data_IF_238374063340
#
_entry.id   IF_238374063340
#
_cell.length_a   1.000
_cell.length_b   1.000
_cell.length_c   1.000
_cell.angle_alpha   90.00
_cell.angle_beta   90.00
_cell.angle_gamma   90.00
#
_symmetry.space_group_name_H-M   'P 1'
#
loop_
_entity.id
_entity.type
_entity.pdbx_description
1 polymer ?
#
# COMPACT_ATOMS: atom_id res chain seq x y z
N UNK A 1 7.09 3.54 -39.16
CA UNK A 1 7.78 3.95 -38.00
C UNK A 1 6.73 3.42 -37.59
N UNK A 2 6.90 2.54 -36.32
CA UNK A 2 5.95 2.47 -35.18
C UNK A 2 6.60 2.82 -34.05
N UNK A 3 6.79 3.71 -33.32
CA UNK A 3 7.52 3.56 -32.03
C UNK A 3 6.69 3.38 -30.83
N UNK A 4 6.92 2.22 -30.63
CA UNK A 4 6.07 1.72 -29.60
C UNK A 4 7.00 2.06 -28.07
N UNK A 5 6.43 3.14 -27.39
CA UNK A 5 6.82 3.13 -25.90
C UNK A 5 6.72 1.98 -24.48
N UNK A 6 7.75 1.60 -23.89
CA UNK A 6 7.83 0.67 -23.10
C UNK A 6 7.12 1.48 -21.94
N UNK A 7 5.59 1.13 -21.60
CA UNK A 7 5.62 1.87 -19.82
C UNK A 7 6.25 0.66 -19.34
N UNK A 8 7.11 0.68 -18.64
CA UNK A 8 7.66 0.31 -17.14
C UNK A 8 6.96 1.17 -16.39
N UNK A 9 5.64 0.98 -15.74
CA UNK A 9 4.85 0.85 -15.01
C UNK A 9 5.14 0.02 -13.78
N UNK A 10 6.59 0.07 -13.24
CA UNK A 10 7.07 -0.78 -12.31
C UNK A 10 7.67 -0.38 -10.40
N UNK A 11 7.67 1.11 -10.43
CA UNK A 11 8.09 1.15 -9.04
C UNK A 11 7.87 2.97 -9.19
N UNK A 12 6.52 3.00 -8.87
CA UNK A 12 6.40 4.25 -7.98
C UNK A 12 5.40 3.69 -6.87
N UNK A 13 5.50 3.33 -6.07
CA UNK A 13 5.10 3.41 -4.46
C UNK A 13 5.15 4.47 -4.40
N UNK A 14 4.21 5.59 -4.05
CA UNK A 14 4.48 6.79 -3.37
C UNK A 14 5.56 6.92 -2.11
N UNK A 15 6.69 7.53 -2.87
CA UNK A 15 7.35 8.10 -1.98
C UNK A 15 7.12 9.24 -1.43
N UNK A 16 6.10 9.03 -0.37
CA UNK A 16 5.80 10.03 0.36
C UNK A 16 7.17 10.59 1.33
N UNK A 17 8.10 10.84 0.70
CA UNK A 17 9.39 10.89 1.13
C UNK A 17 9.24 12.08 2.28
N UNK A 18 9.34 11.72 3.65
CA UNK A 18 9.80 12.40 4.73
C UNK A 18 9.90 11.08 5.94
N UNK A 19 10.80 10.11 5.29
CA UNK A 19 11.26 8.70 6.55
C UNK A 19 12.54 9.36 6.29
N UNK A 20 13.05 10.11 6.97
CA UNK A 20 14.43 9.87 7.64
C UNK A 20 14.83 8.42 7.86
N UNK A 21 15.18 7.81 7.16
CA UNK A 21 16.01 6.43 7.30
C UNK A 21 16.88 6.56 8.64
N UNK A 22 16.32 5.70 9.62
CA UNK A 22 16.90 5.58 11.16
C UNK A 22 17.40 4.38 10.35
N UNK A 23 18.99 4.74 10.35
CA UNK A 23 20.03 4.10 9.29
C UNK A 23 20.61 3.10 10.77
N UNK A 24 19.42 1.95 10.41
CA UNK A 24 20.51 0.95 11.40
C UNK A 24 21.44 0.64 10.99
N UNK A 25 22.73 0.92 12.00
CA UNK A 25 24.39 0.72 11.52
C UNK A 25 24.67 0.05 10.49
N UNK A 26 25.33 1.45 9.90
CA UNK A 26 26.00 1.28 8.46
C UNK A 26 26.97 0.02 8.39
N UNK A 27 27.13 -0.24 9.04
CA UNK A 27 28.50 -1.86 9.61
C UNK A 27 27.96 -2.78 9.19
N UNK A 28 26.24 -2.93 9.23
CA UNK A 28 25.87 -4.44 8.68
C UNK A 28 26.21 -4.13 6.97
N UNK A 29 26.59 -4.93 6.37
CA UNK A 29 25.95 -4.76 4.52
C UNK A 29 25.49 -5.98 4.42
N UNK A 30 24.09 -6.47 4.37
CA UNK A 30 23.77 -7.61 4.23
C UNK A 30 23.80 -7.72 2.82
N UNK A 31 24.34 -8.49 2.65
CA UNK A 31 23.56 -8.80 1.25
C UNK A 31 22.59 -9.15 0.69
N UNK A 32 21.84 -8.16 0.18
CA UNK A 32 20.18 -8.66 0.18
C UNK A 32 20.01 -9.12 -1.03
N UNK A 33 21.14 -9.30 -2.25
CA UNK A 33 21.03 -10.59 -2.95
C UNK A 33 20.59 -12.10 -2.51
N UNK A 34 21.85 -12.25 -1.77
CA UNK A 34 22.10 -13.53 -1.52
C UNK A 34 21.10 -14.02 -0.48
N UNK A 35 20.56 -12.73 0.79
CA UNK A 35 19.33 -13.02 1.43
C UNK A 35 18.12 -13.37 1.06
N UNK A 36 17.70 -12.30 -0.47
CA UNK A 36 16.41 -13.17 -1.34
C UNK A 36 16.51 -14.48 -1.49
N UNK A 37 17.97 -14.89 -1.92
CA UNK A 37 17.63 -15.97 -2.62
C UNK A 37 17.55 -17.20 -1.48
N UNK A 38 18.38 -17.19 0.00
CA UNK A 38 18.00 -17.68 0.87
C UNK A 38 16.83 -18.25 1.55
N UNK A 39 16.27 -16.79 1.17
CA UNK A 39 14.74 -16.72 2.04
C UNK A 39 13.65 -17.13 0.91
N UNK A 40 14.06 -17.05 -0.18
CA UNK A 40 13.31 -17.40 -1.30
C UNK A 40 13.39 -19.32 -1.69
N UNK A 41 14.57 -19.64 -1.08
CA UNK A 41 14.79 -20.65 -1.63
C UNK A 41 13.71 -22.04 0.04
N UNK A 42 13.79 -21.37 0.88
CA UNK A 42 12.78 -21.85 2.04
C UNK A 42 11.03 -22.08 1.68
N UNK A 43 10.89 -20.67 0.76
CA UNK A 43 9.18 -21.04 0.33
C UNK A 43 9.25 -21.36 -0.76
N UNK A 44 10.28 -21.55 -1.64
CA UNK A 44 9.84 -22.37 -2.84
C UNK A 44 9.32 -23.51 -2.16
N UNK A 45 10.21 -24.26 -1.11
CA UNK A 45 10.15 -25.14 -0.64
C UNK A 45 8.70 -25.92 0.66
N UNK A 46 8.23 -24.51 0.48
CA UNK A 46 7.24 -24.76 1.13
C UNK A 46 6.78 -24.43 3.09
N UNK A 47 8.45 -23.62 3.29
CA UNK A 47 8.94 -23.63 4.85
C UNK A 47 8.62 -22.03 5.10
N UNK A 48 7.94 -21.35 4.99
CA UNK A 48 7.81 -19.98 5.92
C UNK A 48 8.41 -20.14 7.00
N UNK A 49 8.33 -21.39 7.70
CA UNK A 49 8.79 -20.67 9.21
C UNK A 49 9.96 -21.02 9.54
N UNK A 50 10.60 -21.95 8.75
CA UNK A 50 12.68 -21.68 8.16
C UNK A 50 12.84 -20.45 7.73
N UNK A 51 11.92 -19.96 6.55
CA UNK A 51 12.29 -18.52 6.08
C UNK A 51 12.35 -17.50 7.34
N UNK A 52 11.04 -17.56 7.99
CA UNK A 52 10.97 -16.46 9.26
C UNK A 52 12.29 -16.46 9.78
N UNK A 53 12.47 -18.03 10.69
CA UNK A 53 13.81 -17.89 11.38
C UNK A 53 15.19 -17.51 10.64
N UNK A 54 15.21 -17.81 9.79
CA UNK A 54 16.49 -17.45 8.88
C UNK A 54 16.26 -15.95 8.97
N UNK A 55 15.26 -15.21 8.60
CA UNK A 55 15.63 -13.59 8.85
C UNK A 55 16.06 -12.60 9.77
N UNK A 56 15.10 -13.61 11.02
CA UNK A 56 15.13 -13.41 12.69
C UNK A 56 16.48 -13.47 12.90
N UNK A 57 17.02 -14.05 12.60
CA UNK A 57 18.48 -14.60 13.01
C UNK A 57 19.30 -13.86 12.78
N UNK A 58 19.49 -12.78 11.80
CA UNK A 58 20.31 -11.68 11.20
C UNK A 58 21.16 -10.99 11.95
N UNK A 59 20.48 -10.94 13.41
CA UNK A 59 20.90 -10.08 14.47
C UNK A 59 19.80 -9.03 15.24
N UNK A 60 20.40 -7.52 14.86
CA UNK A 60 18.96 -6.58 16.29
C UNK A 60 18.22 -6.41 15.36
N UNK A 61 17.30 -5.86 16.03
CA UNK A 61 15.77 -5.82 15.88
C UNK A 61 15.89 -4.72 14.84
N UNK A 62 16.16 -3.63 14.71
CA UNK A 62 15.92 -2.95 13.63
C UNK A 62 16.54 -3.58 12.38
N UNK A 63 17.70 -4.35 12.19
CA UNK A 63 18.09 -4.59 11.12
C UNK A 63 16.96 -5.87 10.49
N UNK A 64 16.55 -6.76 11.50
CA UNK A 64 15.95 -7.25 10.94
C UNK A 64 14.58 -7.00 10.50
N UNK A 65 13.66 -5.61 10.83
CA UNK A 65 12.67 -5.28 10.17
C UNK A 65 13.13 -4.45 9.32
N UNK A 66 13.93 -3.64 8.91
CA UNK A 66 14.42 -3.46 7.69
C UNK A 66 14.41 -4.85 6.36
N UNK A 67 15.20 -5.42 7.22
CA UNK A 67 15.39 -6.98 6.28
C UNK A 67 13.91 -7.28 5.72
N UNK A 68 12.97 -7.47 6.64
CA UNK A 68 11.45 -8.06 6.37
C UNK A 68 10.94 -6.64 5.17
N UNK A 69 11.39 -5.10 5.85
CA UNK A 69 11.01 -4.11 4.55
C UNK A 69 11.25 -4.38 3.19
N UNK A 70 12.62 -5.03 3.28
CA UNK A 70 13.08 -4.74 1.66
C UNK A 70 12.64 -6.23 1.14
N UNK A 71 12.72 -7.30 1.58
CA UNK A 71 12.05 -8.81 1.21
C UNK A 71 10.68 -8.49 0.73
N UNK A 72 9.76 -7.82 1.55
CA UNK A 72 7.55 -7.26 1.37
C UNK A 72 7.99 -6.26 -0.56
N UNK A 73 9.27 -5.59 -1.01
CA UNK A 73 9.81 -5.03 -1.90
C UNK A 73 9.82 -6.06 -2.96
N UNK A 74 10.75 -7.04 -2.54
CA UNK A 74 11.28 -7.84 -3.39
C UNK A 74 10.69 -8.89 -4.12
N UNK A 75 9.88 -9.59 -3.50
CA UNK A 75 9.20 -10.51 -3.47
C UNK A 75 7.92 -10.26 -3.93
N UNK A 76 7.13 -8.75 -4.00
CA UNK A 76 6.44 -8.03 -4.71
C UNK A 76 7.19 -7.83 -6.71
N UNK A 77 7.90 -6.85 -5.89
CA UNK A 77 8.36 -6.71 -7.35
C UNK A 77 9.80 -6.94 -8.60
N UNK A 78 10.30 -7.98 -7.85
CA UNK A 78 11.48 -8.77 -8.56
C UNK A 78 10.56 -10.44 -8.83
N UNK A 79 10.17 -10.68 -7.68
CA UNK A 79 9.70 -12.09 -7.53
C UNK A 79 7.88 -12.36 -8.45
N UNK A 80 7.03 -11.15 -8.48
CA UNK A 80 5.80 -11.58 -8.65
C UNK A 80 4.78 -11.89 -7.67
N UNK A 81 4.99 -12.50 -6.40
CA UNK A 81 4.90 -13.43 -5.57
C UNK A 81 4.25 -12.81 -4.70
N UNK A 82 3.12 -12.62 -4.56
CA UNK A 82 1.68 -12.05 -3.67
C UNK A 82 1.65 -12.57 -2.58
N UNK A 83 1.29 -14.19 -2.44
CA UNK A 83 1.53 -15.21 -1.14
C UNK A 83 2.51 -15.01 -0.50
N UNK A 84 3.30 -15.05 -0.96
CA UNK A 84 5.18 -15.46 0.02
C UNK A 84 5.56 -13.49 0.13
N UNK A 85 5.01 -12.64 -0.33
CA UNK A 85 4.95 -11.53 -0.18
C UNK A 85 4.46 -11.01 1.31
N UNK A 86 2.63 -11.57 1.26
CA UNK A 86 2.31 -11.41 2.28
C UNK A 86 2.66 -12.22 3.73
N UNK A 87 2.89 -13.41 3.61
CA UNK A 87 3.44 -14.41 4.58
C UNK A 87 4.82 -13.79 5.00
N UNK A 88 5.78 -13.46 4.38
CA UNK A 88 6.55 -12.52 5.23
C UNK A 88 6.71 -11.04 5.35
N UNK A 89 5.15 -10.29 4.97
CA UNK A 89 4.81 -9.04 5.53
C UNK A 89 4.43 -9.32 6.63
N UNK A 90 3.36 -10.22 6.70
CA UNK A 90 2.86 -10.47 8.13
C UNK A 90 3.97 -10.93 9.38
N UNK A 91 4.78 -11.70 9.23
CA UNK A 91 5.57 -12.30 9.83
C UNK A 91 6.56 -10.66 10.38
N UNK A 92 6.63 -10.07 9.37
CA UNK A 92 7.91 -8.59 9.50
C UNK A 92 7.10 -8.13 10.51
N UNK A 93 5.26 -7.87 10.49
CA UNK A 93 4.83 -6.87 11.24
C UNK A 93 4.54 -7.59 12.66
N UNK A 94 4.09 -8.70 13.11
CA UNK A 94 4.40 -9.36 14.25
C UNK A 94 5.16 -9.41 14.76
N UNK A 95 6.63 -9.48 14.18
CA UNK A 95 8.40 -9.41 15.16
C UNK A 95 7.98 -8.28 15.51
N UNK A 96 8.49 -6.95 14.46
CA UNK A 96 8.10 -5.89 14.98
C UNK A 96 7.38 -5.52 16.03
N UNK A 97 6.13 -5.70 15.98
CA UNK A 97 4.89 -5.05 17.63
C UNK A 97 5.77 -6.19 18.27
N UNK A 98 6.14 -6.99 18.32
CA UNK A 98 6.56 -7.82 19.43
C UNK A 98 8.12 -7.29 20.49
N UNK A 99 8.53 -7.11 19.24
CA UNK A 99 10.26 -6.51 19.62
C UNK A 99 9.72 -5.18 20.13
N UNK A 100 8.80 -4.45 19.66
CA UNK A 100 8.35 -3.08 20.27
C UNK A 100 7.90 -3.08 21.80
N UNK A 101 7.04 -4.03 22.00
CA UNK A 101 6.54 -4.22 22.85
C UNK A 101 7.54 -4.71 23.87
N UNK A 102 8.63 -5.31 23.59
CA UNK A 102 9.14 -5.81 24.45
C UNK A 102 10.24 -4.95 24.76
N UNK A 103 11.01 -4.51 23.86
CA UNK A 103 11.58 -2.55 24.15
C UNK A 103 11.09 -1.92 25.32
N UNK A 104 9.40 -1.60 24.61
CA UNK A 104 9.14 -0.47 26.05
C UNK A 104 8.96 -1.33 27.22
N UNK A 105 8.99 -2.87 27.40
CA UNK A 105 8.92 -3.11 28.46
C UNK A 105 10.02 -3.17 29.94
N UNK A 106 11.73 -2.89 28.51
CA UNK A 106 12.66 -2.98 28.99
C UNK A 106 13.16 -1.32 29.56
N UNK A 107 11.90 -0.36 29.41
CA UNK A 107 12.25 1.01 28.91
C UNK A 107 13.28 1.75 27.99
N UNK A 108 13.53 1.19 26.88
CA UNK A 108 13.94 1.83 25.60
C UNK A 108 12.93 1.78 24.25
N UNK A 109 12.03 3.23 24.83
CA UNK A 109 11.32 3.91 24.19
C UNK A 109 11.59 4.00 22.71
N UNK A 110 12.74 4.43 22.62
CA UNK A 110 12.96 4.75 21.49
C UNK A 110 13.15 3.44 19.98
N UNK A 111 13.75 2.77 20.62
CA UNK A 111 13.76 1.41 20.00
C UNK A 111 12.16 1.05 19.95
N UNK A 112 11.61 0.97 20.55
CA UNK A 112 9.98 0.66 20.82
C UNK A 112 9.18 1.31 19.56
N UNK A 113 9.33 2.68 20.05
CA UNK A 113 8.84 3.58 18.24
C UNK A 113 9.27 3.12 17.20
N UNK A 114 10.39 2.96 17.28
CA UNK A 114 11.52 2.66 15.47
C UNK A 114 10.99 1.46 15.30
N UNK A 115 10.55 0.21 15.82
CA UNK A 115 9.96 -1.08 15.85
C UNK A 115 8.60 -1.06 15.07
N UNK A 116 7.91 -0.21 15.96
CA UNK A 116 6.93 0.22 15.77
C UNK A 116 6.16 0.74 14.15
N UNK A 117 7.31 1.52 13.63
CA UNK A 117 7.46 2.33 13.00
C UNK A 117 7.67 1.70 11.65
N UNK A 118 8.20 0.30 11.76
CA UNK A 118 8.42 -0.15 10.88
C UNK A 118 7.53 -1.69 10.39
N UNK A 119 7.01 -2.03 11.63
CA UNK A 119 5.44 -2.67 11.66
C UNK A 119 4.46 -1.84 10.73
N UNK A 120 4.48 -0.37 10.82
CA UNK A 120 3.29 0.60 10.05
C UNK A 120 4.07 0.33 8.46
N UNK A 121 5.04 0.82 8.52
CA UNK A 121 5.86 0.72 6.96
C UNK A 121 5.78 -0.58 6.32
N UNK A 122 5.58 -1.60 6.92
CA UNK A 122 5.48 -3.16 6.47
C UNK A 122 3.86 -3.47 6.05
N UNK A 123 3.33 -2.64 6.99
CA UNK A 123 1.64 -2.46 6.76
C UNK A 123 1.57 -2.04 5.61
N UNK A 124 1.81 -1.17 5.32
CA UNK A 124 1.33 -0.09 4.25
C UNK A 124 2.08 -0.75 2.84
N UNK A 125 3.12 -1.52 2.91
CA UNK A 125 3.63 -1.74 1.47
C UNK A 125 2.79 -3.38 1.13
N UNK A 126 2.70 -4.13 2.22
CA UNK A 126 1.94 -5.15 1.86
C UNK A 126 0.51 -5.02 1.61
N UNK A 127 -0.01 -3.91 2.20
CA UNK A 127 -1.65 -3.36 1.99
C UNK A 127 -1.67 -2.71 0.59
N UNK A 128 -0.62 -2.37 0.43
CA UNK A 128 -0.78 -1.49 -0.97
C UNK A 128 -0.45 -2.48 -2.42
N UNK A 129 0.68 -3.43 -2.17
CA UNK A 129 0.71 -4.17 -3.01
C UNK A 129 -0.34 -5.58 -2.96
N UNK A 130 -1.67 -5.44 -2.31
CA UNK A 130 -2.25 -6.72 -2.69
C UNK A 130 -3.96 -5.26 -3.23
N UNK A 131 -3.42 -4.21 -3.85
CA UNK A 131 -4.52 -3.54 -4.59
C UNK A 131 -4.18 -3.61 -5.81
N UNK A 132 -5.83 -4.66 -6.44
CA UNK A 132 -5.47 -5.34 -7.36
C UNK A 132 -6.15 -3.74 -8.81
N UNK A 133 -6.40 -2.49 -8.29
CA UNK A 133 -6.48 -1.51 -8.87
C UNK A 133 -5.04 -0.91 -9.48
N UNK A 134 -4.30 -1.76 -9.43
CA UNK A 134 -3.07 -1.38 -9.98
C UNK A 134 -2.58 -2.37 -11.40
N UNK A 135 -3.25 -3.13 -11.50
CA UNK A 135 -3.07 -4.00 -13.02
C UNK A 135 -2.07 -4.30 -13.74
N UNK A 136 -0.57 -4.60 -12.20
CA UNK A 136 0.35 -4.84 -12.75
C UNK A 136 0.85 -5.98 -13.18
N UNK A 137 1.30 -5.79 -14.82
CA UNK A 137 1.69 -7.39 -15.62
C UNK A 137 2.52 -8.70 -14.43
N UNK A 138 1.79 -9.54 -14.69
CA UNK A 138 2.18 -11.03 -14.14
C UNK A 138 1.80 -11.02 -13.26
N UNK A 139 0.97 -10.12 -12.29
CA UNK A 139 0.46 -9.93 -10.72
C UNK A 139 -0.89 -10.38 -10.52
N UNK A 140 -1.23 -11.51 -10.33
CA UNK A 140 -2.85 -11.58 -9.89
C UNK A 140 -2.92 -11.25 -8.10
N UNK A 141 -4.04 -10.47 -8.22
CA UNK A 141 -4.60 -10.30 -6.41
C UNK A 141 -5.93 -10.93 -6.82
N UNK A 142 -5.72 -12.41 -5.61
CA UNK A 142 -6.99 -12.65 -5.35
C UNK A 142 -8.01 -11.53 -4.60
N UNK A 143 -9.54 -11.85 -3.92
CA UNK A 143 -10.08 -11.87 -2.78
C UNK A 143 -9.56 -12.27 -1.57
N UNK A 144 -9.17 -13.22 -1.20
CA UNK A 144 -7.96 -13.50 -0.13
C UNK A 144 -7.17 -12.65 0.16
N UNK A 145 -6.41 -12.47 -1.02
CA UNK A 145 -4.85 -11.25 -0.34
C UNK A 145 -6.06 -9.86 -0.51
N UNK A 146 -6.53 -9.31 -0.90
CA UNK A 146 -7.34 -8.27 -0.84
C UNK A 146 -7.50 -7.89 0.67
N UNK A 147 -8.32 -9.57 0.96
CA UNK A 147 -9.14 -8.96 2.64
C UNK A 147 -8.15 -9.08 3.38
N UNK A 148 -6.85 -9.52 3.30
CA UNK A 148 -5.36 -9.49 3.79
C UNK A 148 -4.91 -8.31 4.07
N UNK A 149 -5.00 -7.41 3.04
CA UNK A 149 -4.52 -6.34 2.25
C UNK A 149 -5.38 -5.47 3.10
N UNK A 150 -6.47 -5.18 3.33
CA UNK A 150 -7.58 -4.49 4.18
C UNK A 150 -7.45 -4.34 5.63
N UNK A 151 -7.17 -5.74 6.33
CA UNK A 151 -6.54 -5.75 7.27
C UNK A 151 -5.13 -5.21 7.70
N UNK A 152 -4.30 -5.26 7.21
CA UNK A 152 -2.77 -4.00 6.95
C UNK A 152 -3.03 -2.94 6.56
N UNK A 153 -4.04 -2.62 5.80
CA UNK A 153 -4.61 -0.92 5.77
C UNK A 153 -4.78 -0.75 6.98
N UNK A 154 -5.64 -1.55 7.72
CA UNK A 154 -6.57 -1.11 9.03
C UNK A 154 -5.39 -1.18 10.44
N UNK A 155 -4.02 -1.72 10.31
CA UNK A 155 -3.07 -1.92 10.58
C UNK A 155 -2.36 -0.92 10.83
N UNK A 156 -2.13 -0.50 9.59
CA UNK A 156 -1.44 1.13 9.21
C UNK A 156 -1.83 2.23 9.66
N UNK A 157 -2.95 2.45 9.31
CA UNK A 157 -3.87 3.23 10.19
C UNK A 157 -3.75 3.57 11.52
N UNK A 158 -4.22 2.63 12.39
CA UNK A 158 -4.13 2.17 13.81
C UNK A 158 -2.75 2.40 14.51
N UNK A 159 -1.85 2.27 13.63
CA UNK A 159 -0.25 2.46 13.94
C UNK A 159 0.18 3.92 14.03
N UNK A 160 -0.20 4.75 12.44
CA UNK A 160 -0.33 5.86 12.24
C UNK A 160 -0.63 6.96 13.62
N UNK A 161 -2.38 6.29 13.87
CA UNK A 161 -2.66 7.25 15.01
C UNK A 161 -1.38 7.37 16.50
N UNK A 162 -1.34 5.95 16.32
CA UNK A 162 -0.76 5.54 17.68
C UNK A 162 0.43 6.10 17.84
N UNK A 163 1.45 5.99 16.63
CA UNK A 163 2.39 6.70 16.56
C UNK A 163 2.43 8.13 16.69
N UNK A 164 1.05 9.14 16.40
CA UNK A 164 1.06 10.10 16.23
C UNK A 164 1.51 11.24 14.64
N UNK A 165 1.09 10.14 13.82
CA UNK A 165 1.34 10.88 12.56
C UNK A 165 1.00 11.91 11.77
N UNK A 166 1.71 12.67 11.41
CA UNK A 166 0.82 13.89 10.89
C UNK A 166 -0.31 13.34 10.20
N UNK A 167 -1.36 14.77 9.82
CA UNK A 167 -2.44 14.58 8.68
C UNK A 167 -2.00 13.80 7.29
N UNK A 168 -0.95 14.00 7.04
CA UNK A 168 -0.32 13.67 5.69
C UNK A 168 -0.45 12.06 5.99
N UNK A 169 0.01 11.86 6.48
CA UNK A 169 0.25 10.49 6.62
C UNK A 169 -0.91 9.53 6.94
N UNK A 170 -2.01 10.26 7.50
CA UNK A 170 -3.20 9.85 8.37
C UNK A 170 -4.24 9.44 6.87
N UNK A 171 -4.16 10.64 6.28
CA UNK A 171 -4.66 10.76 4.82
C UNK A 171 -4.79 9.50 3.94
N UNK A 172 -3.30 9.34 3.65
CA UNK A 172 -3.15 8.17 2.60
C UNK A 172 -3.07 6.88 3.59
N UNK A 173 -3.48 6.20 4.71
CA UNK A 173 -3.95 5.29 5.86
C UNK A 173 -5.49 5.50 5.71
N UNK A 174 -6.01 5.97 5.55
CA UNK A 174 -7.74 6.52 5.16
C UNK A 174 -7.94 6.34 3.69
N UNK A 175 -6.88 6.99 3.20
CA UNK A 175 -7.03 6.40 1.37
C UNK A 175 -6.99 4.43 1.19
N UNK A 176 -6.02 4.20 1.71
CA UNK A 176 -5.44 2.69 1.25
C UNK A 176 -6.77 2.05 1.86
N UNK A 177 -7.26 2.09 2.91
CA UNK A 177 -8.46 1.15 3.59
C UNK A 177 -9.50 1.28 2.31
N UNK A 178 -9.93 2.96 2.37
CA UNK A 178 -11.02 2.91 1.11
C UNK A 178 -11.16 2.49 -0.05
N UNK A 179 -9.54 2.19 -1.03
CA UNK A 179 -9.26 1.60 -1.92
C UNK A 179 -9.73 0.11 -1.92
N UNK A 180 -8.92 -0.64 -0.67
CA UNK A 180 -9.68 -1.98 -0.37
C UNK A 180 -11.00 -2.34 -0.01
N UNK A 181 -11.49 -1.11 0.70
CA UNK A 181 -13.05 -1.37 0.59
C UNK A 181 -13.62 -1.59 -0.80
N UNK A 182 -13.27 -0.47 -1.58
CA UNK A 182 -13.53 -0.24 -2.74
C UNK A 182 -13.75 -1.66 -3.35
N UNK A 183 -12.73 -2.12 -3.51
CA UNK A 183 -12.25 -3.15 -4.27
C UNK A 183 -12.77 -4.62 -3.73
N UNK A 184 -13.42 -4.54 -2.85
CA UNK A 184 -14.32 -5.60 -2.23
C UNK A 184 -15.78 -5.36 -2.52
N UNK A 185 -16.42 -4.20 -2.99
CA UNK A 185 -17.80 -3.87 -3.34
C UNK A 185 -18.03 -2.90 -2.16
N UNK A 186 -17.23 -2.70 -0.96
CA UNK A 186 -18.01 -2.07 0.17
C UNK A 186 -18.31 -0.74 -0.35
N UNK A 187 -19.09 -0.27 -1.42
CA UNK A 187 -18.64 1.19 -1.87
C UNK A 187 -18.62 2.44 -0.89
N UNK A 188 -20.34 2.12 -0.25
CA UNK A 188 -20.48 3.26 1.59
C UNK A 188 -19.37 3.64 2.42
N UNK A 189 -18.97 2.27 2.76
CA UNK A 189 -17.89 2.43 3.75
C UNK A 189 -16.53 3.19 3.16
N UNK A 190 -15.95 2.71 1.78
CA UNK A 190 -14.79 2.96 0.78
C UNK A 190 -14.91 4.71 0.92
N UNK A 191 -16.37 5.31 0.26
CA UNK A 191 -16.88 6.71 0.29
C UNK A 191 -16.40 7.32 1.71
N UNK A 192 -16.70 6.83 2.90
CA UNK A 192 -16.29 7.14 4.39
C UNK A 192 -14.88 7.62 4.70
N UNK A 193 -14.11 6.11 3.96
CA UNK A 193 -12.98 6.48 4.15
C UNK A 193 -12.11 7.75 3.62
N UNK A 194 -12.20 7.67 2.08
CA UNK A 194 -12.08 8.66 1.23
C UNK A 194 -12.14 10.05 1.57
N UNK A 195 -13.39 10.40 2.19
CA UNK A 195 -14.38 12.02 3.07
C UNK A 195 -13.06 12.08 4.42
N UNK A 196 -12.79 11.04 4.72
CA UNK A 196 -11.63 11.19 5.68
C UNK A 196 -11.12 11.58 5.53
N UNK A 197 -9.91 11.23 4.43
CA UNK A 197 -8.38 11.27 3.53
C UNK A 197 -8.63 12.99 2.84
N UNK A 198 -9.95 12.97 2.22
CA UNK A 198 -9.97 14.61 1.59
C UNK A 198 -9.97 15.57 2.87
N UNK A 199 -10.61 14.99 3.53
CA UNK A 199 -10.78 15.70 5.01
C UNK A 199 -9.13 16.72 5.49
N UNK A 200 -8.48 15.74 5.43
CA UNK A 200 -7.35 15.82 6.31
C UNK A 200 -6.36 16.16 5.20
N UNK A 201 -6.45 16.28 4.08
CA UNK A 201 -5.87 17.52 2.95
C UNK A 201 -6.14 18.55 2.40
N UNK A 202 -7.23 18.46 3.26
CA UNK A 202 -8.47 19.95 2.96
C UNK A 202 -7.08 21.57 3.29
N UNK A 203 -6.34 21.51 3.61
CA UNK A 203 -5.32 22.61 3.99
C UNK A 203 -4.63 23.44 3.14
N UNK A 204 -4.97 23.13 1.53
CA UNK A 204 -4.43 23.66 0.46
C UNK A 204 -3.11 23.66 -0.03
N UNK A 205 -2.49 23.27 0.96
CA UNK A 205 -0.97 22.65 0.47
C UNK A 205 -0.63 20.81 0.19
N UNK A 206 -2.50 20.34 0.43
CA UNK A 206 -2.22 19.18 -0.38
C UNK A 206 -3.11 18.90 -1.18
N UNK A 207 -3.25 20.12 -1.98
CA UNK A 207 -4.89 19.74 -3.43
C UNK A 207 -4.46 18.95 -4.07
N UNK A 208 -3.53 18.37 -4.65
CA UNK A 208 -3.59 17.22 -5.41
C UNK A 208 -3.95 16.04 -4.54
N UNK A 209 -3.60 15.55 -2.84
CA UNK A 209 -4.19 14.59 -2.60
C UNK A 209 -5.59 14.11 -2.22
N UNK A 210 -6.05 15.91 -1.67
CA UNK A 210 -7.61 16.14 -2.00
C UNK A 210 -7.98 15.63 -2.93
N UNK A 211 -8.13 16.11 -3.76
CA UNK A 211 -8.77 16.14 -5.43
C UNK A 211 -8.12 14.45 -6.04
N UNK A 212 -7.17 13.76 -5.45
CA UNK A 212 -7.65 12.68 -6.08
C UNK A 212 -8.31 11.82 -4.85
N UNK A 213 -8.28 12.09 -3.28
CA UNK A 213 -9.67 11.38 -3.03
C UNK A 213 -10.96 11.94 -2.75
N UNK A 214 -11.28 13.04 -3.63
CA UNK A 214 -11.95 13.56 -4.30
C UNK A 214 -12.87 12.46 -5.14
N UNK A 215 -11.44 12.13 -6.62
CA UNK A 215 -11.65 11.45 -7.27
C UNK A 215 -12.26 9.80 -7.45
N UNK A 216 -11.75 9.29 -5.97
CA UNK A 216 -12.06 7.87 -5.60
C UNK A 216 -13.53 7.92 -5.29
N UNK A 217 -13.98 9.23 -4.37
CA UNK A 217 -15.31 9.02 -3.82
C UNK A 217 -16.12 9.06 -5.14
N UNK A 218 -15.85 9.70 -6.21
CA UNK A 218 -16.50 9.54 -7.44
C UNK A 218 -16.53 7.97 -8.26
N UNK A 219 -15.18 7.43 -8.40
CA UNK A 219 -15.48 6.18 -8.60
C UNK A 219 -16.12 5.37 -7.84
N UNK A 220 -16.08 5.54 -6.10
CA UNK A 220 -16.84 4.58 -5.57
C UNK A 220 -18.34 4.51 -5.69
N UNK A 221 -18.87 5.98 -6.20
CA UNK A 221 -19.96 6.14 -6.29
C UNK A 221 -20.90 5.37 -8.20
N UNK A 222 -19.83 5.19 -9.11
CA UNK A 222 -19.77 4.83 -10.02
C UNK A 222 -19.80 3.53 -10.15
N UNK A 223 -19.30 3.05 -9.24
CA UNK A 223 -18.99 1.41 -9.04
C UNK A 223 -20.31 0.48 -8.89
N UNK A 224 -21.09 1.61 -7.66
CA UNK A 224 -22.31 1.27 -7.28
C UNK A 224 -23.73 1.82 -8.24
N UNK A 225 -23.18 2.97 -8.94
CA UNK A 225 -24.60 3.33 -10.08
C UNK A 225 -23.29 3.62 -10.99
N UNK A 226 -23.17 2.71 -12.15
CA UNK A 226 -22.58 3.27 -13.76
C UNK A 226 -23.08 4.86 -14.24
N UNK A 227 -24.97 4.98 -14.35
CA UNK A 227 -25.58 5.90 -14.73
C UNK A 227 -25.42 7.08 -13.50
N UNK A 228 -24.29 7.29 -12.61
CA UNK A 228 -24.67 8.54 -11.77
C UNK A 228 -23.75 9.76 -12.78
N UNK A 229 -24.34 10.29 -13.17
CA UNK A 229 -24.11 11.42 -14.56
C UNK A 229 -23.41 12.71 -13.21
N UNK A 230 -23.82 12.67 -11.91
CA UNK A 230 -23.36 14.03 -10.61
C UNK A 230 -21.61 13.31 -10.61
N UNK A 231 -21.43 11.84 -10.22
CA UNK A 231 -20.29 11.32 -9.99
C UNK A 231 -19.58 11.41 -11.10
N UNK A 232 -19.81 10.90 -12.83
CA UNK A 232 -19.22 11.43 -13.47
C UNK A 232 -18.74 12.70 -13.93
N UNK A 233 -19.24 13.73 -13.50
CA UNK A 233 -18.92 15.00 -13.68
C UNK A 233 -18.25 15.21 -12.33
N UNK A 234 -18.19 14.96 -11.29
CA UNK A 234 -16.99 14.62 -10.26
C UNK A 234 -15.75 14.30 -10.25
N UNK A 235 -15.86 13.36 -11.07
CA UNK A 235 -14.15 12.73 -11.55
C UNK A 235 -13.92 13.68 -12.64
N UNK A 236 -14.42 14.12 -13.29
CA UNK A 236 -14.35 14.64 -14.63
C UNK A 236 -13.63 16.18 -14.23
N UNK A 237 -14.43 16.58 -12.79
CA UNK A 237 -13.48 17.86 -12.57
C UNK A 237 -12.35 17.75 -11.56
N UNK A 238 -12.39 16.27 -10.70
CA UNK A 238 -10.71 15.85 -10.23
C UNK A 238 -10.42 15.80 -11.08
N UNK A 239 -9.83 15.33 -11.88
CA UNK A 239 -8.88 14.76 -13.01
C UNK A 239 -8.57 16.33 -13.50
N UNK A 240 -9.36 16.95 -14.19
CA UNK A 240 -9.15 18.64 -14.74
C UNK A 240 -8.08 19.01 -13.48
N UNK A 241 -8.63 18.93 -12.40
CA UNK A 241 -8.19 20.27 -11.26
C UNK A 241 -6.74 19.68 -11.19
N UNK A 242 -6.40 18.24 -10.99
CA UNK A 242 -5.41 17.54 -11.11
C UNK A 242 -4.28 18.01 -12.26
N UNK A 243 -4.91 18.07 -13.36
CA UNK A 243 -4.08 18.19 -14.02
C UNK A 243 -3.24 19.87 -14.50
N UNK A 244 -4.58 20.65 -14.08
CA UNK A 244 -4.39 22.15 -13.49
C UNK A 244 -2.77 22.60 -12.70
N UNK A 245 -2.83 21.29 -11.46
CA UNK A 245 -1.95 21.68 -10.44
C UNK A 245 -0.36 21.26 -11.22
N UNK A 246 -0.43 20.76 -12.17
CA UNK A 246 1.12 20.39 -13.14
C UNK A 246 2.31 19.86 -12.15
N UNK A 247 2.13 19.59 -10.78
CA UNK A 247 3.13 18.51 -10.47
C UNK A 247 3.27 16.93 -10.32
N UNK A 248 4.20 16.73 -10.39
CA UNK A 248 4.28 14.84 -10.53
C UNK A 248 3.61 14.20 -10.16
N UNK A 249 3.16 14.22 -8.85
CA UNK A 249 2.39 13.61 -7.73
C UNK A 249 0.76 13.99 -8.80
N UNK A 250 0.11 15.06 -8.97
CA UNK A 250 -1.09 15.58 -9.63
C UNK A 250 -0.83 14.73 -11.21
N UNK A 251 -0.09 14.48 -11.85
CA UNK A 251 -0.27 13.94 -13.30
C UNK A 251 -0.46 12.34 -12.65
N UNK A 252 0.04 12.12 -11.89
CA UNK A 252 0.24 10.84 -11.43
C UNK A 252 -1.27 10.20 -10.43
N UNK A 253 -1.76 11.05 -10.37
CA UNK A 253 -3.04 10.73 -9.71
C UNK A 253 -3.97 10.92 -10.88
N UNK A 254 -4.01 12.29 -11.40
CA UNK A 254 -4.94 12.18 -12.92
C UNK A 254 -4.91 10.51 -14.12
N UNK A 255 -3.93 10.45 -14.03
CA UNK A 255 -3.81 9.28 -14.77
C UNK A 255 -4.13 7.90 -14.07
N UNK A 256 -4.22 7.97 -12.66
CA UNK A 256 -4.78 6.80 -11.93
C UNK A 256 -5.99 6.56 -11.36
N UNK A 257 -6.53 8.05 -11.45
CA UNK A 257 -8.01 8.45 -11.47
C UNK A 257 -9.02 7.25 -13.05
N UNK A 258 -8.16 7.65 -13.69
CA UNK A 258 -8.92 7.19 -15.50
C UNK A 258 -8.24 5.55 -15.30
N UNK A 259 -7.38 5.23 -14.80
CA UNK A 259 -7.24 3.65 -15.13
C UNK A 259 -7.93 3.31 -13.91
N UNK A 260 -8.11 3.69 -12.78
CA UNK A 260 -9.31 2.75 -11.79
C UNK A 260 -10.48 2.65 -12.13
N UNK A 261 -10.61 4.13 -12.63
CA UNK A 261 -12.40 4.15 -13.34
C UNK A 261 -12.63 3.15 -14.41
N UNK A 262 -12.06 2.60 -15.19
CA UNK A 262 -11.52 1.73 -16.15
C UNK A 262 -11.50 0.18 -15.50
N UNK A 263 -11.04 0.15 -14.65
CA UNK A 263 -10.90 -1.23 -13.99
C UNK A 263 -12.29 -1.34 -13.56
N UNK A 264 -12.89 -1.05 -12.67
CA UNK A 264 -14.11 -1.06 -12.26
C UNK A 264 -15.12 -1.04 -12.94
N UNK A 265 -15.42 -0.07 -14.37
CA UNK A 265 -16.45 -0.57 -15.44
C UNK A 265 -16.13 -1.67 -16.46
N UNK A 266 -14.97 -2.10 -16.12
CA UNK A 266 -14.84 -3.41 -17.01
C UNK A 266 -15.44 -4.74 -15.65
N UNK A 267 -15.53 -4.65 -14.58
CA UNK A 267 -15.94 -5.40 -13.02
C UNK A 267 -16.92 -5.51 -13.55
N UNK A 268 -17.69 -4.14 -13.37
CA UNK A 268 -18.93 -4.28 -13.86
C UNK A 268 -19.82 -4.64 -14.55
N UNK A 269 -19.28 -4.56 -15.53
CA UNK A 269 -19.89 -5.16 -17.68
C UNK A 269 -19.21 -6.67 -17.19
N UNK A 270 -18.86 -7.26 -16.66
CA UNK A 270 -18.30 -8.72 -16.25
C UNK A 270 -19.12 -9.58 -15.43
N UNK A 271 -20.07 -8.86 -14.21
CA UNK A 271 -20.72 -8.85 -13.15
C UNK A 271 -21.80 -9.20 -13.97
N UNK A 272 -22.42 -8.09 -15.04
CA UNK A 272 -23.68 -8.37 -15.52
C UNK A 272 -23.89 -9.32 -16.53
N UNK A 273 -22.82 -9.53 -17.36
CA UNK A 273 -22.93 -10.46 -18.16
C UNK A 273 -23.44 -12.28 -17.78
N UNK A 274 -22.48 -12.19 -16.44
CA UNK A 274 -22.29 -13.39 -15.58
C UNK A 274 -23.39 -14.02 -15.40
N UNK A 275 -24.89 -12.91 -15.10
CA UNK A 275 -26.04 -12.82 -14.27
C UNK A 275 -26.13 -13.18 -13.20
N UNK A 276 -25.05 -12.51 -12.31
CA UNK A 276 -25.03 -12.44 -10.70
C UNK A 276 -25.89 -11.12 -10.50
#
# INVERSE_FOLDING_TARGET
MTTSIPLTLTTLCLTLSGFTSVHADDNLKVDRAALLQQVWSHLENGDSAQATDYVESRGAPLLVAAVYSNLVRDLYGAKHDVPRMIIIGRAGCAFCLAQSQAAAKSGDEKLALSLKSFAKEIAYNVSANCWPGWEDKGIVITLTDQRIGLDLAKLNLRLGRELKRGDDKISAAHWLVGAHLLGLGQHSAAIEQFEQSAKLDNSGERRDAEQMALGYIAIAKLASNPENEAAKRQLDEAVTVLKQLGTEDAKFFASQLVSVNKFFAKLTAASKESGQ
#
